data_IF_399070698864
#
_entry.id   IF_399070698864
#
_cell.length_a   1.000
_cell.length_b   1.000
_cell.length_c   1.000
_cell.angle_alpha   90.00
_cell.angle_beta   90.00
_cell.angle_gamma   90.00
#
_symmetry.space_group_name_H-M   'P 1'
#
loop_
_entity.id
_entity.type
_entity.pdbx_description
1 polymer ?
#
# COMPACT_ATOMS: atom_id res chain seq x y z
N UNK A 1 -24.19 18.82 6.56
CA UNK A 1 -23.87 17.90 5.45
C UNK A 1 -23.34 16.46 6.23
N UNK A 2 -24.05 15.43 6.15
CA UNK A 2 -23.78 13.60 6.72
C UNK A 2 -22.55 13.86 6.07
N UNK A 3 -21.51 13.61 6.57
CA UNK A 3 -20.08 12.83 6.05
C UNK A 3 -20.51 11.64 5.33
N UNK A 4 -19.94 11.52 4.35
CA UNK A 4 -20.27 10.15 3.70
C UNK A 4 -19.97 9.02 4.86
N UNK A 5 -20.64 7.78 4.64
CA UNK A 5 -19.99 6.79 5.30
C UNK A 5 -18.71 6.33 5.26
N UNK A 6 -17.90 6.72 6.56
CA UNK A 6 -16.45 6.62 6.42
C UNK A 6 -16.50 4.74 7.10
N UNK A 7 -15.76 3.97 6.75
CA UNK A 7 -14.89 2.98 6.96
C UNK A 7 -14.93 2.96 8.61
N UNK A 8 -15.16 2.42 9.15
CA UNK A 8 -14.36 2.24 10.84
C UNK A 8 -14.34 0.77 11.20
N UNK A 9 -13.47 0.42 11.93
CA UNK A 9 -13.25 -0.52 12.60
C UNK A 9 -14.27 -0.47 14.12
N UNK A 10 -15.03 -1.79 14.32
CA UNK A 10 -16.01 -1.43 15.01
C UNK A 10 -15.69 -2.43 16.22
N UNK A 11 -14.76 -3.08 15.92
CA UNK A 11 -14.21 -4.51 16.96
C UNK A 11 -12.99 -5.02 16.08
N UNK A 12 -11.98 -5.45 17.36
CA UNK A 12 -10.64 -5.82 16.95
C UNK A 12 -11.00 -7.11 17.89
N UNK A 13 -10.03 -8.27 17.40
CA UNK A 13 -9.99 -9.40 17.78
C UNK A 13 -8.70 -10.00 17.75
N UNK A 14 -8.23 -10.33 18.71
CA UNK A 14 -6.64 -10.98 18.56
C UNK A 14 -6.49 -12.42 19.83
N UNK A 15 -6.05 -13.59 18.66
CA UNK A 15 -5.51 -15.00 19.22
C UNK A 15 -4.03 -15.04 19.33
N UNK A 16 -2.88 -15.15 20.41
CA UNK A 16 -1.58 -15.13 19.99
C UNK A 16 -0.88 -14.51 19.62
N UNK A 17 -1.40 -12.87 19.98
CA UNK A 17 -0.67 -12.13 18.72
C UNK A 17 0.46 -11.13 20.04
N UNK A 18 1.49 -11.34 19.07
CA UNK A 18 2.55 -10.78 20.10
C UNK A 18 2.56 -10.56 21.53
N UNK A 19 2.28 -9.74 22.26
CA UNK A 19 2.41 -9.77 23.34
C UNK A 19 0.92 -10.29 24.52
N UNK A 20 -0.25 -10.25 23.08
CA UNK A 20 -1.31 -10.59 23.31
C UNK A 20 -1.89 -11.97 23.27
N UNK A 21 -2.15 -12.53 24.69
CA UNK A 21 -2.52 -14.37 24.32
C UNK A 21 -4.13 -14.32 23.80
N UNK A 22 -4.68 -13.38 24.09
CA UNK A 22 -6.48 -12.98 23.75
C UNK A 22 -6.70 -11.27 23.81
N UNK A 23 -6.98 -11.28 22.82
CA UNK A 23 -7.76 -9.56 22.81
C UNK A 23 -9.19 -9.65 22.48
N UNK A 24 -10.07 -8.54 22.94
CA UNK A 24 -11.91 -8.42 22.36
C UNK A 24 -11.82 -6.84 22.63
N UNK A 25 -11.32 -6.08 21.62
CA UNK A 25 -11.92 -4.78 22.16
C UNK A 25 -12.73 -4.42 21.04
N UNK A 26 -13.76 -3.57 21.67
CA UNK A 26 -15.03 -2.69 20.79
C UNK A 26 -14.55 -1.29 20.66
N UNK A 27 -14.96 -0.44 19.52
CA UNK A 27 -14.96 0.99 19.29
C UNK A 27 -16.33 1.62 19.08
N UNK A 28 -16.54 2.67 19.16
CA UNK A 28 -17.48 3.16 19.27
C UNK A 28 -17.45 4.34 19.07
N UNK A 29 -15.87 4.90 19.41
CA UNK A 29 -15.80 6.95 18.91
C UNK A 29 -14.83 6.66 17.79
N UNK A 30 -15.57 7.79 16.65
CA UNK A 30 -13.86 8.16 15.81
C UNK A 30 -12.96 8.41 15.94
N UNK A 31 -12.51 8.99 17.18
CA UNK A 31 -11.54 9.15 17.65
C UNK A 31 -11.30 8.52 19.21
N UNK A 32 -10.01 7.12 18.96
CA UNK A 32 -9.74 6.26 20.04
C UNK A 32 -8.19 6.89 20.24
N UNK A 33 -7.92 6.96 21.69
CA UNK A 33 -6.40 7.00 22.46
C UNK A 33 -6.41 5.70 23.27
N UNK A 34 -4.72 5.16 22.71
CA UNK A 34 -4.68 3.84 23.30
C UNK A 34 -3.44 4.70 24.11
N UNK A 35 -3.27 4.62 25.43
CA UNK A 35 -2.46 5.31 26.38
C UNK A 35 -2.22 3.91 27.45
N UNK A 36 -0.98 4.41 27.98
CA UNK A 36 -0.23 3.38 28.77
C UNK A 36 1.06 3.18 28.78
N UNK A 37 1.97 2.74 29.85
CA UNK A 37 2.99 2.73 30.46
C UNK A 37 3.90 1.88 29.02
N UNK A 38 5.12 2.54 28.68
CA UNK A 38 6.02 1.52 27.54
C UNK A 38 6.28 0.15 27.61
N UNK A 39 6.01 -0.34 26.54
CA UNK A 39 6.04 -1.90 26.56
C UNK A 39 4.67 -2.87 26.93
N UNK A 40 3.75 -2.31 27.33
CA UNK A 40 2.53 -2.91 27.39
C UNK A 40 1.75 -3.07 26.55
N UNK A 41 2.20 -3.19 25.02
CA UNK A 41 1.52 -3.58 24.06
C UNK A 41 1.16 -3.05 23.09
N UNK A 42 0.88 -1.60 23.30
CA UNK A 42 0.15 -0.38 22.77
C UNK A 42 0.58 -0.40 21.20
N UNK A 43 1.67 -0.43 20.28
CA UNK A 43 2.17 -0.70 19.59
C UNK A 43 1.98 -1.80 18.51
N UNK A 44 2.00 -2.75 19.59
CA UNK A 44 1.26 -3.90 18.93
C UNK A 44 0.08 -4.64 19.10
N UNK A 45 -1.14 -3.44 19.58
CA UNK A 45 -2.13 -3.48 18.80
C UNK A 45 -2.28 -2.35 17.72
N UNK A 46 -1.35 -1.35 17.90
CA UNK A 46 -1.58 -0.56 15.93
C UNK A 46 -0.77 -1.25 15.29
N UNK A 47 0.47 -2.72 15.51
CA UNK A 47 0.51 -3.31 14.38
C UNK A 47 -0.50 -4.47 13.89
N UNK A 48 -0.89 -5.09 15.02
CA UNK A 48 -2.20 -5.82 15.06
C UNK A 48 -3.58 -5.01 14.07
N UNK A 49 -4.00 -3.67 13.36
CA UNK A 49 -4.97 -2.89 12.71
C UNK A 49 -4.09 -2.82 11.41
N UNK A 50 -2.60 -2.78 11.46
CA UNK A 50 -2.17 -2.52 10.07
C UNK A 50 -2.03 -3.74 9.43
N UNK A 51 -1.83 -5.15 10.04
CA UNK A 51 -1.90 -6.24 9.32
C UNK A 51 -3.30 -6.47 8.34
N UNK A 52 -4.77 -5.74 9.09
CA UNK A 52 -5.66 -5.90 8.38
C UNK A 52 -5.70 -5.54 6.94
N UNK A 53 -4.88 -4.53 6.57
CA UNK A 53 -4.88 -3.54 5.48
C UNK A 53 -3.89 -4.80 4.56
N UNK A 54 -3.62 -4.23 3.20
CA UNK A 54 -2.61 -4.78 2.08
C UNK A 54 -1.51 -4.56 2.80
N UNK A 55 -0.36 -5.43 2.06
CA UNK A 55 1.05 -5.16 2.74
C UNK A 55 1.91 -5.68 3.96
N UNK A 56 3.01 -5.47 4.33
CA UNK A 56 3.59 -6.08 5.43
C UNK A 56 2.97 -5.70 6.65
N UNK A 57 2.06 -4.59 6.87
CA UNK A 57 2.03 -3.88 8.45
C UNK A 57 2.67 -2.94 8.92
N UNK A 58 2.99 -2.49 9.86
CA UNK A 58 3.59 -0.97 10.32
C UNK A 58 5.32 -1.72 10.14
N UNK A 59 5.48 -2.95 10.81
CA UNK A 59 7.05 -3.12 11.20
C UNK A 59 7.65 -4.33 9.91
N UNK A 60 6.85 -4.32 8.90
CA UNK A 60 7.15 -5.41 7.56
C UNK A 60 7.80 -6.50 8.67
N UNK A 61 7.24 -7.32 9.46
CA UNK A 61 8.04 -8.50 10.11
C UNK A 61 7.24 -9.56 9.17
N UNK A 62 8.24 -11.05 9.52
CA UNK A 62 7.63 -12.19 8.89
C UNK A 62 6.29 -12.82 9.72
N UNK A 63 5.40 -13.68 8.58
CA UNK A 63 4.14 -14.35 9.15
C UNK A 63 4.72 -14.89 10.78
N UNK A 64 5.98 -15.84 10.55
CA UNK A 64 5.99 -16.60 11.63
C UNK A 64 6.91 -15.51 12.73
N UNK A 65 7.04 -14.68 12.45
CA UNK A 65 7.21 -13.58 13.86
C UNK A 65 6.81 -12.45 14.69
N UNK A 66 5.09 -12.87 14.48
CA UNK A 66 4.06 -12.36 14.58
C UNK A 66 3.73 -12.77 15.71
N UNK A 67 2.92 -14.17 15.90
CA UNK A 67 2.79 -15.24 17.18
C UNK A 67 3.52 -14.49 18.17
N UNK A 68 2.88 -14.96 19.55
CA UNK A 68 3.13 -14.98 20.86
C UNK A 68 4.01 -16.09 20.81
N UNK A 69 5.61 -15.66 21.95
CA UNK A 69 6.21 -16.15 22.17
C UNK A 69 6.29 -16.96 22.99
N UNK A 70 6.59 -18.62 23.40
CA UNK A 70 6.74 -19.69 24.37
C UNK A 70 8.31 -19.98 24.11
N UNK A 71 8.95 -19.81 24.74
CA UNK A 71 10.27 -20.48 24.33
C UNK A 71 10.96 -19.59 23.32
N UNK A 72 11.70 -20.48 22.49
CA UNK A 72 11.69 -20.07 21.05
C UNK A 72 10.73 -19.98 19.91
N UNK A 73 9.92 -21.00 20.79
CA UNK A 73 8.73 -20.92 19.47
C UNK A 73 7.82 -19.83 19.28
N UNK A 74 7.14 -19.44 17.99
CA UNK A 74 6.07 -18.69 17.88
C UNK A 74 4.90 -19.36 17.76
N UNK A 75 4.03 -19.08 18.06
CA UNK A 75 2.34 -19.69 18.64
C UNK A 75 1.80 -19.28 17.30
N UNK A 76 1.23 -20.14 16.03
CA UNK A 76 0.20 -19.32 15.47
C UNK A 76 -0.91 -19.02 15.69
N UNK A 77 -0.93 -17.76 15.38
CA UNK A 77 -2.44 -15.88 15.13
C UNK A 77 -2.76 -16.25 14.24
N UNK A 78 -4.02 -14.90 14.59
CA UNK A 78 -4.73 -14.75 14.36
C UNK A 78 -5.41 -13.53 15.13
N UNK A 79 -5.83 -12.27 13.80
CA UNK A 79 -6.67 -11.25 13.80
C UNK A 79 -7.90 -11.39 13.04
N UNK A 80 -8.44 -10.67 13.75
CA UNK A 80 -10.06 -10.21 12.94
C UNK A 80 -10.44 -8.83 13.29
N UNK A 81 -10.96 -8.21 12.26
CA UNK A 81 -11.36 -6.63 12.46
C UNK A 81 -13.24 -6.75 11.93
N UNK A 82 -13.57 -6.05 12.40
CA UNK A 82 -15.23 -5.97 12.21
C UNK A 82 -15.15 -4.55 11.59
N UNK A 83 -15.83 -4.35 10.42
CA UNK A 83 -15.93 -3.01 9.54
C UNK A 83 -17.36 -2.43 9.26
N UNK A 84 -18.13 -1.22 9.74
CA UNK A 84 -19.15 -0.73 9.31
C UNK A 84 -17.96 0.27 7.87
N UNK A 85 -18.58 -0.23 6.76
CA UNK A 85 -18.45 0.32 5.52
C UNK A 85 -18.96 0.96 4.93
N UNK A 86 -18.85 1.73 3.45
CA UNK A 86 -19.91 1.92 2.77
C UNK A 86 -21.10 1.31 1.93
N UNK A 87 -20.27 0.10 1.91
CA UNK A 87 -21.39 -1.04 1.28
C UNK A 87 -21.81 -2.22 2.24
N UNK A 88 -22.09 -1.67 3.50
CA UNK A 88 -22.31 -2.26 4.75
C UNK A 88 -21.31 -3.47 5.66
N UNK A 89 -21.64 -3.52 6.72
CA UNK A 89 -20.57 -4.53 7.88
C UNK A 89 -19.52 -5.56 7.19
N UNK A 90 -18.71 -5.73 7.39
CA UNK A 90 -17.41 -6.50 6.80
C UNK A 90 -16.61 -7.00 7.76
N UNK A 91 -16.44 -8.24 7.90
CA UNK A 91 -15.19 -8.65 8.52
C UNK A 91 -13.88 -9.09 7.72
N UNK A 92 -12.73 -8.55 8.29
CA UNK A 92 -11.62 -9.02 7.85
C UNK A 92 -10.51 -9.99 8.69
N UNK A 93 -10.47 -10.82 8.20
CA UNK A 93 -9.49 -12.11 8.99
C UNK A 93 -8.34 -12.08 8.55
N UNK A 94 -7.43 -12.18 9.53
CA UNK A 94 -5.58 -12.09 8.89
C UNK A 94 -5.53 -13.18 10.24
N UNK A 95 -4.26 -14.28 9.59
CA UNK A 95 -3.11 -15.10 9.92
C UNK A 95 -2.09 -15.69 9.55
N UNK A 96 -1.40 -16.15 10.40
CA UNK A 96 -0.42 -17.90 9.86
C UNK A 96 -1.61 -18.56 9.08
N UNK A 97 -0.83 -19.14 8.10
CA UNK A 97 -1.23 -19.95 7.17
C UNK A 97 -1.06 -21.38 7.30
N UNK A 98 -1.11 -22.56 8.52
CA UNK A 98 -0.08 -23.50 9.05
C UNK A 98 0.25 -24.60 7.50
N UNK A 99 -0.25 -24.15 6.78
CA UNK A 99 0.54 -24.81 5.24
C UNK A 99 1.51 -23.84 4.80
N UNK A 100 1.82 -23.06 5.16
CA UNK A 100 2.67 -22.51 4.12
C UNK A 100 3.78 -21.04 4.52
N UNK A 101 3.48 -21.15 5.68
CA UNK A 101 3.93 -19.95 7.17
C UNK A 101 3.87 -18.58 6.49
N UNK A 102 2.92 -18.18 5.79
CA UNK A 102 2.30 -17.29 4.86
C UNK A 102 1.05 -16.52 5.69
N UNK A 103 1.30 -15.43 4.99
CA UNK A 103 -0.06 -14.55 5.89
C UNK A 103 -1.30 -14.68 4.84
N UNK A 104 -2.39 -15.25 5.08
CA UNK A 104 -3.47 -16.07 4.85
C UNK A 104 -4.81 -14.66 5.20
N UNK A 105 -5.89 -14.14 4.45
CA UNK A 105 -6.75 -13.45 4.08
C UNK A 105 -7.90 -13.90 3.96
N UNK A 106 -8.74 -13.88 4.70
CA UNK A 106 -10.32 -14.08 4.60
C UNK A 106 -11.59 -12.58 4.87
N UNK A 107 -12.23 -12.51 3.95
CA UNK A 107 -13.32 -11.74 3.83
C UNK A 107 -14.46 -12.29 4.08
N UNK A 108 -15.42 -11.85 5.37
CA UNK A 108 -16.44 -12.06 5.62
C UNK A 108 -16.41 -14.37 5.81
N UNK A 109 -15.31 -14.62 6.80
CA UNK A 109 -14.89 -15.76 6.61
C UNK A 109 -14.59 -16.99 5.14
N UNK A 110 -14.32 -16.08 3.75
CA UNK A 110 -13.82 -16.93 2.84
C UNK A 110 -12.68 -16.24 2.66
N UNK A 111 -11.66 -17.34 2.21
CA UNK A 111 -10.64 -16.65 1.56
C UNK A 111 -10.35 -16.06 0.64
N UNK A 112 -9.65 -14.92 0.94
CA UNK A 112 -9.35 -13.80 -0.37
C UNK A 112 -8.34 -14.48 -1.63
N UNK A 113 -8.25 -14.42 -3.04
CA UNK A 113 -7.78 -14.86 -3.68
C UNK A 113 -6.78 -14.33 -4.00
N UNK A 114 -6.42 -12.62 -4.14
CA UNK A 114 -5.16 -11.58 -3.87
C UNK A 114 -5.60 -10.78 -3.16
N UNK A 115 -4.31 -9.91 -2.81
CA UNK A 115 -4.51 -8.72 -1.97
C UNK A 115 -4.96 -7.77 -2.28
N UNK A 116 -5.32 -7.37 -4.20
CA UNK A 116 -6.11 -6.55 -4.90
C UNK A 116 -7.96 -6.75 -4.26
N UNK A 117 -8.07 -8.00 -4.00
CA UNK A 117 -9.55 -7.88 -3.18
C UNK A 117 -9.83 -6.78 -2.00
N UNK A 118 -8.86 -7.47 -1.50
CA UNK A 118 -8.75 -6.45 -0.12
C UNK A 118 -7.96 -5.44 -0.24
N UNK A 119 -7.55 -4.77 -1.09
CA UNK A 119 -6.73 -3.19 -1.06
C UNK A 119 -8.42 -2.18 -1.71
N UNK A 120 -9.35 -3.31 -2.46
CA UNK A 120 -10.90 -2.58 -2.37
C UNK A 120 -11.83 -2.82 -1.28
N UNK A 121 -11.40 -3.23 -0.43
CA UNK A 121 -12.08 -2.81 0.85
C UNK A 121 -11.86 -2.16 1.90
N UNK A 122 -10.72 -1.67 2.25
CA UNK A 122 -9.73 -1.39 2.97
C UNK A 122 -8.34 -0.30 2.57
N UNK A 123 -8.12 0.86 3.24
CA UNK A 123 -7.28 1.39 3.09
C UNK A 123 -6.84 1.93 4.22
N UNK A 124 -5.73 1.73 4.58
CA UNK A 124 -5.37 2.95 6.26
C UNK A 124 -4.49 3.43 5.37
N UNK A 125 -4.26 4.90 6.37
CA UNK A 125 -2.46 5.85 6.17
C UNK A 125 -2.43 5.82 7.76
N UNK A 126 -1.10 5.85 7.73
CA UNK A 126 -0.52 5.35 9.02
C UNK A 126 0.13 6.80 9.23
N UNK A 127 0.71 7.55 10.05
CA UNK A 127 1.74 8.37 10.85
C UNK A 127 2.62 7.88 11.50
N UNK A 128 3.76 7.52 11.53
CA UNK A 128 4.68 7.44 12.32
C UNK A 128 5.93 8.15 12.50
N UNK A 129 6.25 8.40 13.75
CA UNK A 129 7.35 8.85 14.02
C UNK A 129 8.76 8.79 12.78
N UNK A 130 9.51 7.47 12.83
CA UNK A 130 9.98 7.31 11.59
C UNK A 130 9.68 7.88 10.32
N UNK A 131 8.23 8.31 10.21
CA UNK A 131 7.96 9.17 9.01
C UNK A 131 8.23 10.48 8.53
N UNK A 132 8.75 11.04 9.73
CA UNK A 132 9.45 12.54 9.92
C UNK A 132 10.68 12.27 9.02
N UNK A 133 11.25 11.66 8.77
CA UNK A 133 12.65 11.12 8.09
C UNK A 133 12.30 11.61 6.43
N UNK A 134 10.58 11.68 5.94
CA UNK A 134 10.39 11.76 4.76
C UNK A 134 10.98 12.67 3.93
N UNK A 135 11.18 14.02 4.99
CA UNK A 135 12.06 15.14 3.81
C UNK A 135 13.68 15.06 4.04
N UNK A 136 14.24 13.83 4.66
CA UNK A 136 15.55 13.84 4.64
C UNK A 136 15.69 12.66 3.90
N UNK A 137 14.55 11.28 2.93
CA UNK A 137 14.93 10.39 2.56
C UNK A 137 14.69 10.76 1.28
N UNK A 138 15.73 10.11 0.15
CA UNK A 138 15.88 10.29 -1.40
C UNK A 138 14.30 10.12 -2.03
N UNK A 139 14.48 9.63 -3.36
CA UNK A 139 13.82 9.99 -4.13
C UNK A 139 12.86 8.61 -4.20
N UNK A 140 13.33 7.51 -3.99
CA UNK A 140 12.58 6.38 -3.23
C UNK A 140 11.93 6.40 -2.32
N UNK A 141 12.18 6.75 -1.30
CA UNK A 141 11.61 6.88 0.26
C UNK A 141 10.43 7.78 -0.34
N UNK A 142 10.18 8.74 -1.12
CA UNK A 142 9.51 9.66 -0.84
C UNK A 142 8.12 9.55 -2.20
N UNK A 143 8.86 8.97 -3.34
CA UNK A 143 7.52 8.12 -4.22
C UNK A 143 7.04 7.09 -3.38
N UNK A 144 7.59 5.92 -2.23
CA UNK A 144 6.90 5.28 -1.32
C UNK A 144 5.54 5.82 -0.40
N UNK A 145 6.04 6.62 -0.48
CA UNK A 145 5.16 7.42 0.73
C UNK A 145 3.93 7.77 0.02
N UNK A 146 4.11 8.81 -1.42
CA UNK A 146 3.28 9.09 -2.15
C UNK A 146 2.44 7.95 -2.92
N UNK A 147 2.87 6.69 -3.45
CA UNK A 147 2.32 5.30 -3.38
C UNK A 147 1.26 5.05 -2.44
N UNK A 148 1.34 4.55 -1.50
CA UNK A 148 0.66 4.82 -0.29
C UNK A 148 -0.85 5.52 -0.21
N UNK A 149 -0.45 6.89 0.11
CA UNK A 149 -1.73 7.99 -0.57
C UNK A 149 -2.53 7.19 -1.86
N UNK A 150 -1.61 6.88 -2.81
CA UNK A 150 -2.73 6.79 -3.97
C UNK A 150 -3.05 5.86 -3.99
N UNK A 151 -2.88 4.43 -3.30
CA UNK A 151 -3.59 3.23 -3.06
C UNK A 151 -4.90 3.48 -2.30
N UNK A 152 -4.62 4.53 -1.09
CA UNK A 152 -6.21 4.29 -0.60
C UNK A 152 -6.93 5.25 -1.60
N UNK A 153 -6.58 5.61 -2.35
CA UNK A 153 -7.89 6.22 -3.77
C UNK A 153 -7.66 5.16 -4.53
N UNK A 154 -6.98 4.53 -5.33
CA UNK A 154 -6.46 3.58 -6.61
C UNK A 154 -6.06 2.80 -5.78
N UNK A 155 -7.01 1.66 -5.81
CA UNK A 155 -6.46 0.40 -5.67
C UNK A 155 -5.62 -0.91 -6.71
N UNK A 156 -6.13 -0.25 -7.93
CA UNK A 156 -4.95 -0.89 -9.13
C UNK A 156 -3.90 0.00 -8.78
N UNK A 157 -3.48 0.93 -8.26
CA UNK A 157 -2.12 1.55 -8.80
C UNK A 157 -1.49 0.74 -7.98
N UNK A 158 -1.27 -0.02 -6.69
CA UNK A 158 -0.20 -1.28 -6.56
C UNK A 158 -0.02 -2.08 -7.42
N UNK A 159 -1.13 -2.75 -8.03
CA UNK A 159 -0.93 -3.38 -9.26
C UNK A 159 0.25 -3.15 -10.38
N UNK A 160 -0.54 -2.11 -11.13
CA UNK A 160 0.40 -0.91 -11.88
C UNK A 160 2.24 -1.02 -11.45
N UNK A 161 2.12 -0.22 -10.10
CA UNK A 161 3.82 0.14 -9.75
C UNK A 161 4.59 -1.60 -9.56
N UNK A 162 3.57 -2.29 -9.40
CA UNK A 162 4.19 -4.09 -9.18
C UNK A 162 4.50 -4.30 -10.79
N UNK A 163 3.78 -4.12 -11.37
CA UNK A 163 3.46 -4.97 -12.85
C UNK A 163 5.09 -4.27 -13.62
N UNK A 164 5.43 -2.99 -13.13
CA UNK A 164 6.13 -2.54 -14.20
C UNK A 164 7.50 -2.57 -12.93
N UNK A 165 7.38 -2.60 -12.23
CA UNK A 165 9.15 -3.23 -11.44
C UNK A 165 9.24 -4.13 -11.52
N UNK A 166 8.23 -5.23 -11.74
CA UNK A 166 8.64 -6.57 -12.78
C UNK A 166 9.22 -7.01 -13.59
N UNK A 167 8.16 -6.49 -14.74
CA UNK A 167 8.78 -6.24 -16.11
C UNK A 167 10.22 -5.40 -16.23
N UNK A 168 10.86 -4.69 -15.53
CA UNK A 168 11.97 -3.72 -15.84
C UNK A 168 12.59 -4.57 -15.09
N UNK A 169 12.72 -5.06 -13.93
CA UNK A 169 13.67 -6.41 -13.04
C UNK A 169 13.47 -7.40 -14.42
N UNK A 170 13.19 -7.82 -15.20
CA UNK A 170 13.02 -9.08 -16.13
C UNK A 170 13.71 -8.41 -17.43
N UNK A 171 13.34 -7.09 -17.93
CA UNK A 171 14.41 -6.75 -19.02
C UNK A 171 15.74 -6.18 -18.50
N UNK A 172 16.00 -5.92 -17.51
CA UNK A 172 17.31 -5.43 -16.98
C UNK A 172 18.28 -7.27 -16.90
N UNK A 173 17.10 -7.98 -16.39
CA UNK A 173 18.22 -9.49 -16.33
C UNK A 173 18.63 -9.59 -17.59
N UNK A 174 17.83 -9.85 -18.59
CA UNK A 174 17.72 -10.27 -20.32
C UNK A 174 18.58 -9.94 -20.62
N UNK A 175 18.86 -8.17 -20.73
CA UNK A 175 19.73 -7.28 -21.15
C UNK A 175 20.98 -7.63 -20.27
N UNK A 176 21.51 -7.83 -19.06
CA UNK A 176 22.80 -7.97 -18.38
C UNK A 176 23.07 -9.74 -19.23
N UNK A 177 22.13 -10.51 -19.45
CA UNK A 177 22.74 -11.90 -19.79
C UNK A 177 22.75 -11.90 -20.87
N UNK A 178 22.82 -10.73 -22.33
CA UNK A 178 23.22 -10.48 -23.23
C UNK A 178 21.90 -11.42 -24.30
N UNK A 179 20.94 -12.01 -23.45
CA UNK A 179 19.68 -12.26 -24.16
C UNK A 179 18.68 -11.16 -24.57
N UNK A 180 19.07 -11.08 -25.83
CA UNK A 180 18.21 -9.86 -26.46
C UNK A 180 17.35 -10.11 -27.77
N UNK A 181 16.18 -11.72 -27.12
CA UNK A 181 15.04 -11.73 -27.48
C UNK A 181 14.40 -10.48 -28.42
N UNK A 182 14.30 -10.32 -29.11
CA UNK A 182 13.43 -8.82 -29.69
C UNK A 182 12.07 -8.92 -28.92
N UNK A 183 11.36 -9.93 -29.38
CA UNK A 183 10.09 -10.64 -28.99
C UNK A 183 9.92 -10.03 -27.88
N UNK A 184 10.66 -10.90 -26.87
CA UNK A 184 10.55 -10.51 -25.15
C UNK A 184 10.86 -9.26 -24.87
N UNK A 185 11.56 -8.81 -25.33
CA UNK A 185 12.06 -7.57 -25.20
C UNK A 185 10.78 -6.52 -25.11
N UNK A 186 9.93 -6.81 -26.36
CA UNK A 186 9.20 -5.39 -26.79
C UNK A 186 8.11 -5.95 -25.79
N UNK A 187 7.74 -7.23 -25.36
CA UNK A 187 6.55 -7.54 -24.76
C UNK A 187 6.90 -7.33 -23.35
N UNK A 188 7.99 -6.92 -22.35
CA UNK A 188 8.41 -6.10 -21.66
C UNK A 188 8.48 -4.97 -21.49
N UNK A 189 8.67 -4.14 -22.22
CA UNK A 189 9.11 -2.65 -22.62
C UNK A 189 7.19 -2.80 -22.74
N UNK A 190 6.77 -2.92 -23.40
CA UNK A 190 5.14 -2.57 -23.33
C UNK A 190 4.69 -2.82 -21.89
N UNK A 191 4.63 -3.82 -21.46
CA UNK A 191 4.28 -4.20 -19.94
C UNK A 191 4.93 -2.44 -19.17
N UNK A 192 5.86 -2.08 -19.53
CA UNK A 192 6.73 -1.19 -18.66
C UNK A 192 5.64 0.13 -19.00
N UNK A 193 5.35 0.28 -20.02
CA UNK A 193 5.16 1.81 -20.95
C UNK A 193 3.75 1.85 -20.08
N UNK A 194 2.84 0.61 -20.73
CA UNK A 194 1.54 0.60 -20.10
C UNK A 194 1.56 1.09 -18.28
N UNK A 195 2.20 0.28 -17.84
CA UNK A 195 1.90 -0.10 -16.56
C UNK A 195 2.53 1.58 -16.10
N UNK A 196 3.46 1.96 -16.21
CA UNK A 196 4.37 3.39 -15.75
C UNK A 196 3.32 4.41 -16.29
N UNK A 197 2.68 4.34 -17.71
CA UNK A 197 1.81 5.66 -17.47
C UNK A 197 0.56 5.39 -16.79
N UNK A 198 -0.01 4.38 -15.97
CA UNK A 198 -1.05 4.73 -15.38
C UNK A 198 -1.06 4.87 -13.79
N UNK A 199 0.10 4.65 -13.67
CA UNK A 199 0.69 4.94 -12.21
C UNK A 199 0.98 6.06 -12.10
N UNK A 200 1.53 6.99 -13.30
CA UNK A 200 2.46 8.37 -12.93
C UNK A 200 1.00 9.00 -13.37
N UNK A 201 -0.64 9.06 -13.85
CA UNK A 201 -1.49 9.11 -14.13
C UNK A 201 -2.18 9.80 -12.58
N UNK A 202 -2.38 7.81 -11.98
CA UNK A 202 -2.79 8.33 -10.42
C UNK A 202 -2.45 9.03 -9.85
N UNK A 203 -1.16 9.02 -9.70
CA UNK A 203 0.15 10.20 -9.04
C UNK A 203 -0.31 11.46 -9.23
N UNK A 204 -0.73 11.80 -10.68
CA UNK A 204 -0.56 13.33 -10.84
C UNK A 204 -2.19 13.31 -10.15
N UNK A 205 -2.83 12.55 -10.76
CA UNK A 205 -4.19 12.92 -9.61
C UNK A 205 -3.88 13.25 -8.03
N UNK A 206 -3.76 12.45 -7.78
CA UNK A 206 -3.82 12.67 -6.24
C UNK A 206 -2.53 13.80 -5.85
N UNK A 207 -1.69 14.40 -6.69
CA UNK A 207 -1.13 15.29 -6.19
C UNK A 207 -1.34 16.30 -6.37
N UNK A 208 -2.30 16.93 -7.46
CA UNK A 208 -3.19 17.73 -7.61
C UNK A 208 -4.43 17.53 -7.04
N UNK A 209 -4.83 17.08 -6.62
CA UNK A 209 -6.39 16.81 -5.67
C UNK A 209 -5.45 17.77 -4.12
N UNK A 210 -4.56 16.60 -3.65
CA UNK A 210 -3.75 17.31 -2.03
C UNK A 210 -3.59 18.87 -2.80
N UNK A 211 -3.20 19.01 -3.27
CA UNK A 211 -2.99 20.65 -3.77
C UNK A 211 -4.02 21.62 -3.80
N UNK A 212 -4.90 21.42 -4.20
CA UNK A 212 -6.48 21.57 -4.16
C UNK A 212 -7.09 21.50 -2.98
N UNK A 213 -7.03 20.84 -2.16
CA UNK A 213 -7.40 20.71 -0.84
C UNK A 213 -6.42 21.49 0.34
N UNK A 214 -5.31 21.62 -0.08
CA UNK A 214 -4.36 22.38 0.60
C UNK A 214 -4.64 23.94 0.56
N UNK A 215 -4.70 24.27 -0.85
CA UNK A 215 -5.04 25.79 -0.77
C UNK A 215 -6.43 25.61 -0.70
N UNK A 216 -7.76 25.06 -1.06
CA UNK A 216 -8.87 25.13 -0.04
C UNK A 216 -8.74 25.65 1.81
N UNK A 217 -7.61 25.68 2.09
CA UNK A 217 -7.64 25.88 3.61
C UNK A 217 -7.41 25.36 4.51
N UNK A 218 -7.70 23.79 4.33
CA UNK A 218 -7.94 22.30 5.06
C UNK A 218 -6.79 22.12 6.26
N UNK A 219 -5.63 23.01 6.31
CA UNK A 219 -4.53 23.37 6.97
C UNK A 219 -4.67 24.12 8.09
N UNK A 220 -5.68 25.26 7.87
CA UNK A 220 -6.12 26.37 8.74
C UNK A 220 -4.83 27.07 9.07
N UNK A 221 -4.08 27.50 10.34
CA UNK A 221 -3.32 28.29 10.39
C UNK A 221 -1.43 27.70 10.12
N UNK A 222 -1.84 26.41 9.69
CA UNK A 222 -0.06 25.93 9.74
C UNK A 222 -0.21 25.65 8.34
N UNK A 223 1.34 26.13 8.23
CA UNK A 223 1.83 25.73 6.35
C UNK A 223 0.99 25.00 5.67
N UNK A 224 1.17 25.61 4.30
CA UNK A 224 0.09 24.75 3.06
C UNK A 224 1.77 24.25 2.09
N UNK A 225 1.17 22.81 2.74
CA UNK A 225 2.29 22.08 1.37
C UNK A 225 2.66 22.34 -0.35
N UNK A 226 3.35 22.31 -1.08
CA UNK A 226 2.93 22.13 -2.13
C UNK A 226 3.73 20.86 -3.15
N UNK A 227 3.09 20.00 -3.60
CA UNK A 227 3.39 18.69 -4.26
C UNK A 227 3.57 18.79 -5.61
N UNK A 228 4.67 18.56 -6.13
CA UNK A 228 4.90 18.76 -7.74
C UNK A 228 5.79 17.25 -7.92
N UNK A 229 5.29 16.76 -9.26
CA UNK A 229 6.15 15.91 -9.55
C UNK A 229 7.02 16.16 -10.84
N UNK A 230 8.15 15.66 -10.73
CA UNK A 230 9.20 15.59 -11.66
C UNK A 230 9.67 14.63 -12.61
N UNK A 231 8.51 14.29 -12.71
CA UNK A 231 8.32 13.19 -14.08
C UNK A 231 8.55 13.49 -15.97
N UNK A 232 8.75 12.96 -16.88
CA UNK A 232 8.94 13.22 -17.60
C UNK A 232 7.60 12.69 -18.39
N UNK A 233 7.24 11.51 -17.72
CA UNK A 233 5.60 11.20 -18.26
C UNK A 233 4.59 11.80 -17.84
N UNK A 234 4.71 12.45 -16.27
CA UNK A 234 3.65 13.58 -16.04
C UNK A 234 3.54 14.48 -17.03
N UNK A 235 4.66 15.35 -17.32
CA UNK A 235 4.88 16.17 -18.34
C UNK A 235 4.33 16.67 -19.68
N UNK A 236 4.25 14.94 -20.45
CA UNK A 236 3.86 14.19 -21.08
C UNK A 236 2.64 13.95 -21.31
N UNK A 237 1.95 13.57 -20.06
CA UNK A 237 0.37 13.33 -19.84
C UNK A 237 -0.41 14.56 -19.58
N UNK A 238 0.65 15.82 -19.48
CA UNK A 238 -0.72 17.19 -20.07
C UNK A 238 -0.80 17.71 -21.58
N UNK A 239 -0.08 17.50 -22.23
CA UNK A 239 -0.33 17.20 -23.16
C UNK A 239 -0.64 16.90 -24.79
N UNK A 240 -0.05 15.00 -24.27
CA UNK A 240 -0.85 14.32 -25.18
C UNK A 240 -1.76 12.86 -24.36
N UNK A 241 -2.69 12.27 -25.39
CA UNK A 241 -3.20 11.00 -24.70
C UNK A 241 -2.47 10.07 -24.10
N UNK A 242 -3.14 9.34 -22.90
CA UNK A 242 -2.03 8.34 -22.66
C UNK A 242 -1.62 7.66 -23.47
N UNK A 243 -1.96 6.97 -24.64
CA UNK A 243 -1.76 5.85 -25.36
C UNK A 243 -0.77 6.56 -26.19
N UNK A 244 -0.47 7.60 -26.60
CA UNK A 244 0.71 8.31 -27.28
C UNK A 244 2.04 8.69 -26.67
N UNK A 245 1.83 9.20 -24.96
CA UNK A 245 3.15 8.90 -24.07
C UNK A 245 3.48 6.76 -23.78
N UNK A 246 2.60 6.02 -23.88
CA UNK A 246 2.77 4.87 -23.73
C UNK A 246 3.79 4.51 -25.03
N UNK A 247 3.34 4.76 -26.34
CA UNK A 247 4.01 4.46 -27.88
C UNK A 247 5.23 5.19 -27.46
N UNK A 248 5.62 6.41 -27.08
CA UNK A 248 7.06 7.00 -26.86
C UNK A 248 7.74 6.40 -26.07
N UNK A 249 7.51 6.18 -24.70
CA UNK A 249 7.87 4.93 -23.83
C UNK A 249 8.40 3.89 -24.71
N UNK A 250 7.22 2.95 -25.52
CA UNK A 250 8.31 1.93 -26.13
C UNK A 250 9.50 2.67 -27.02
N UNK A 251 9.27 2.78 -27.68
CA UNK A 251 10.30 3.66 -28.43
C UNK A 251 11.69 4.51 -27.93
N UNK A 252 11.20 4.83 -26.78
CA UNK A 252 12.40 5.16 -25.83
C UNK A 252 13.37 3.46 -25.15
N UNK A 253 12.59 3.32 -24.57
CA UNK A 253 13.36 1.80 -23.87
C UNK A 253 13.64 0.97 -25.59
N UNK A 254 12.82 0.87 -26.19
CA UNK A 254 13.12 -0.49 -27.68
C UNK A 254 14.85 0.12 -28.12
N UNK A 255 15.20 1.59 -28.19
CA UNK A 255 15.99 2.46 -28.83
C UNK A 255 17.50 2.36 -27.32
N UNK A 256 17.06 2.17 -26.17
CA UNK A 256 18.21 1.95 -25.15
C UNK A 256 18.99 0.75 -25.14
N UNK A 257 18.28 -0.21 -25.46
CA UNK A 257 18.58 -1.80 -25.41
C UNK A 257 20.70 -2.31 -25.74
N UNK A 258 20.82 -1.19 -26.86
CA UNK A 258 22.05 -1.51 -27.42
C UNK A 258 23.01 -0.84 -26.47
N UNK A 259 22.66 0.16 -25.31
CA UNK A 259 23.35 1.28 -24.55
C UNK A 259 23.79 0.07 -23.05
#
# INVERSE_FOLDING_TARGET
>A
MTSPPALRLTRLMLQDFRSYAQLDLRFQAGVVVIAGRNGVGKTNLLEAISLLTPGRGLRNARAGELGRREGEESRPWTIAGHFDGPAGPMTIGTGQDPASDRRGFRLDGAPLRSQAELSAQIAALWLTPQMDRLFQEGASGRRKFLDRLVWAREPSHARDVAAYESAMSQRNRLLAEGRRDARWLAALEDTMARHAVAAIASRRTSCAQLNATLRAGIAGAFPAARLELLCPIATALEERPALAVEESLRDGLAADRPR
#
